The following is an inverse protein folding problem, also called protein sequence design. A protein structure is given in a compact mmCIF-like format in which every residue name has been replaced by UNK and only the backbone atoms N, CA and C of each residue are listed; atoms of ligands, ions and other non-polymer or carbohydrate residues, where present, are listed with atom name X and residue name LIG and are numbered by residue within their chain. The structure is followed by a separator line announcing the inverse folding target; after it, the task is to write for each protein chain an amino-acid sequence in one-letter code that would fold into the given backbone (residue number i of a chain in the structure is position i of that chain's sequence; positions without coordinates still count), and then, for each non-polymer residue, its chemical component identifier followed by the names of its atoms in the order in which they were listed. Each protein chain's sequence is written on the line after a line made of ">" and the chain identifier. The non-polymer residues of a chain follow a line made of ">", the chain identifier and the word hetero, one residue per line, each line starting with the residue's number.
data_IF_289984146758
#
_entry.id   IF_289984146758
#
_cell.length_a   1.000
_cell.length_b   1.000
_cell.length_c   1.000
_cell.angle_alpha   90.00
_cell.angle_beta   90.00
_cell.angle_gamma   90.00
#
_symmetry.space_group_name_H-M   'P 1'
#
loop_
_entity.id
_entity.type
_entity.pdbx_description
1 polymer ?
#
# COMPACT_ATOMS: atom_id res chain seq x y z
N UNK A 1 5.62 62.17 -24.84
CA UNK A 1 5.53 60.77 -24.97
C UNK A 1 5.43 59.78 -24.11
N UNK A 2 3.94 59.20 -23.45
CA UNK A 2 4.30 58.04 -22.65
C UNK A 2 4.14 57.21 -23.33
N UNK A 3 5.16 56.38 -22.90
CA UNK A 3 5.56 55.07 -23.75
C UNK A 3 4.47 53.82 -22.59
N UNK A 4 3.61 52.55 -23.54
CA UNK A 4 2.89 52.22 -22.56
C UNK A 4 3.70 50.75 -22.23
N UNK A 5 3.73 50.09 -21.20
CA UNK A 5 4.76 49.30 -21.86
C UNK A 5 3.60 47.95 -20.74
N UNK A 6 3.22 47.50 -22.00
CA UNK A 6 2.21 46.36 -21.91
C UNK A 6 2.94 45.11 -21.27
N UNK A 7 3.00 44.81 -20.27
CA UNK A 7 3.45 43.11 -19.63
C UNK A 7 2.52 42.27 -20.20
N UNK A 8 2.74 41.24 -20.87
CA UNK A 8 1.97 40.16 -21.45
C UNK A 8 2.19 39.10 -20.25
N UNK A 9 1.29 38.34 -19.61
CA UNK A 9 1.13 37.77 -18.29
C UNK A 9 1.36 36.41 -19.24
N UNK A 10 2.23 35.73 -19.78
CA UNK A 10 1.96 34.68 -20.58
C UNK A 10 1.93 33.36 -19.26
N UNK A 11 0.30 33.15 -19.16
CA UNK A 11 0.06 31.74 -18.21
C UNK A 11 0.27 30.99 -18.93
N UNK A 12 1.40 30.17 -18.06
CA UNK A 12 2.12 28.85 -18.23
C UNK A 12 0.53 27.84 -17.74
N UNK A 13 -0.07 27.23 -18.86
CA UNK A 13 -1.13 26.04 -18.04
C UNK A 13 -0.12 24.76 -18.18
N UNK A 14 0.53 24.36 -17.04
CA UNK A 14 0.85 23.09 -16.95
C UNK A 14 -0.14 22.19 -17.33
N UNK A 15 0.07 21.52 -18.51
CA UNK A 15 -0.59 20.38 -18.48
C UNK A 15 0.35 19.16 -17.97
N UNK A 16 -0.77 19.00 -16.35
CA UNK A 16 -0.30 17.93 -15.86
C UNK A 16 -0.40 16.70 -16.33
N UNK A 17 0.62 16.25 -16.60
CA UNK A 17 0.84 14.54 -17.41
C UNK A 17 0.87 13.47 -15.78
N UNK A 18 -0.58 13.50 -15.68
CA UNK A 18 -0.92 12.88 -15.03
C UNK A 18 -0.14 11.45 -15.02
N UNK A 19 0.59 10.78 -14.28
CA UNK A 19 1.11 9.40 -14.48
C UNK A 19 0.36 8.32 -14.24
N UNK A 20 0.82 6.90 -15.11
CA UNK A 20 -0.43 5.96 -14.88
C UNK A 20 0.21 5.60 -13.48
N UNK A 21 -1.02 4.66 -12.49
CA UNK A 21 -1.03 4.28 -11.47
C UNK A 21 0.34 2.89 -11.28
N UNK A 22 0.62 2.78 -9.91
CA UNK A 22 1.63 1.56 -9.97
C UNK A 22 1.33 0.40 -9.52
N UNK A 23 1.63 -0.57 -9.35
CA UNK A 23 1.21 -1.61 -9.05
C UNK A 23 1.78 -2.12 -7.90
N UNK A 24 0.66 -2.63 -6.73
CA UNK A 24 1.08 -3.03 -5.23
C UNK A 24 0.42 -4.54 -5.51
N UNK A 25 1.42 -5.44 -4.79
CA UNK A 25 1.15 -6.89 -4.77
C UNK A 25 0.08 -7.32 -4.02
N UNK A 26 -0.97 -7.34 -3.77
CA UNK A 26 -2.07 -8.21 -2.73
C UNK A 26 -0.94 -9.23 -1.66
N UNK A 27 -0.80 -8.78 -0.67
CA UNK A 27 0.07 -9.71 -0.13
C UNK A 27 1.04 -10.68 -0.64
N UNK A 28 1.62 -9.97 -1.94
CA UNK A 28 2.83 -10.15 -2.76
C UNK A 28 2.22 -10.47 -3.65
N UNK A 29 3.29 -11.37 -4.54
CA UNK A 29 2.52 -12.05 -5.48
C UNK A 29 2.37 -13.38 -5.38
N UNK A 30 1.44 -13.92 -4.93
CA UNK A 30 1.32 -15.34 -4.76
C UNK A 30 0.40 -16.04 -5.28
N UNK A 31 -0.49 -15.42 -6.31
CA UNK A 31 -0.66 -16.22 -7.49
C UNK A 31 -0.36 -17.07 -7.98
N UNK A 32 1.12 -17.67 -7.91
CA UNK A 32 1.95 -18.27 -8.89
C UNK A 32 2.07 -19.74 -7.95
N UNK A 33 3.14 -20.64 -8.61
CA UNK A 33 3.26 -21.52 -8.12
C UNK A 33 4.68 -21.85 -7.18
N UNK A 34 4.07 -22.44 -6.15
CA UNK A 34 5.28 -22.16 -5.43
C UNK A 34 5.49 -21.18 -4.11
N UNK A 35 4.14 -19.92 -4.29
CA UNK A 35 4.26 -19.39 -3.52
C UNK A 35 2.83 -19.13 -2.82
N UNK A 36 2.93 -18.36 -1.50
CA UNK A 36 1.85 -17.83 -0.53
C UNK A 36 1.64 -16.60 -0.42
N UNK A 37 0.72 -16.28 0.19
CA UNK A 37 0.30 -15.06 0.82
C UNK A 37 0.91 -14.84 2.25
N UNK A 38 2.23 -13.21 1.78
CA UNK A 38 2.57 -12.85 3.12
C UNK A 38 3.73 -13.99 3.49
N UNK A 39 3.99 -14.80 2.43
CA UNK A 39 5.44 -15.36 2.38
C UNK A 39 6.50 -14.58 1.95
N UNK A 40 7.86 -14.82 2.13
CA UNK A 40 9.10 -14.56 1.66
C UNK A 40 8.89 -14.48 -0.10
N UNK A 41 8.61 -15.92 -0.87
CA UNK A 41 8.67 -16.20 -1.67
C UNK A 41 8.00 -14.70 -2.49
N UNK A 42 6.64 -14.73 -2.35
CA UNK A 42 5.53 -13.99 -2.85
C UNK A 42 5.89 -12.32 -2.79
N UNK A 43 6.80 -11.65 -1.34
CA UNK A 43 7.58 -10.64 -1.54
C UNK A 43 8.72 -10.58 -2.46
N UNK A 44 9.63 -11.72 -2.83
CA UNK A 44 10.51 -11.67 -3.63
C UNK A 44 10.08 -11.80 -5.23
N UNK A 45 8.85 -12.26 -5.78
CA UNK A 45 8.50 -12.51 -6.72
C UNK A 45 7.94 -11.36 -7.00
N UNK A 46 7.43 -10.18 -6.18
CA UNK A 46 6.90 -9.31 -6.52
C UNK A 46 8.45 -8.15 -6.57
N UNK A 47 9.27 -8.11 -6.32
CA UNK A 47 10.55 -8.01 -6.11
C UNK A 47 11.33 -8.47 -7.96
N UNK A 48 11.13 -8.99 -8.16
CA UNK A 48 11.89 -9.49 -9.18
C UNK A 48 10.88 -8.93 -10.63
N UNK A 49 9.48 -9.03 -10.65
CA UNK A 49 9.01 -8.61 -11.44
C UNK A 49 8.95 -6.82 -11.22
N UNK A 50 9.79 -6.33 -10.40
CA UNK A 50 9.97 -4.99 -10.43
C UNK A 50 8.76 -4.45 -10.26
N UNK A 51 7.40 -4.70 -9.26
CA UNK A 51 6.35 -4.42 -8.72
C UNK A 51 6.78 -2.85 -8.03
N UNK A 52 5.87 -1.93 -7.81
CA UNK A 52 6.32 -0.80 -7.05
C UNK A 52 6.31 -1.09 -5.50
N UNK A 53 5.11 -2.42 -5.20
CA UNK A 53 5.32 -2.44 -3.97
C UNK A 53 4.52 -3.94 -3.98
N UNK A 54 4.85 -4.30 -2.42
CA UNK A 54 4.29 -5.98 -1.99
C UNK A 54 3.86 -5.01 -0.21
N UNK A 55 2.27 -5.70 -0.46
CA UNK A 55 1.73 -5.56 0.78
C UNK A 55 1.31 -6.42 1.07
N UNK A 56 1.78 -6.85 2.61
CA UNK A 56 1.62 -7.45 3.71
C UNK A 56 1.08 -7.29 5.07
N UNK A 57 0.49 -8.24 5.55
CA UNK A 57 -0.40 -7.96 7.25
C UNK A 57 0.44 -8.59 8.32
N UNK A 58 -0.01 -7.64 9.20
CA UNK A 58 0.99 -8.03 10.56
C UNK A 58 0.12 -8.11 11.88
N UNK A 59 -0.03 -9.38 12.33
CA UNK A 59 0.04 -9.44 14.07
C UNK A 59 0.81 -9.64 14.54
N UNK A 60 0.58 -9.21 15.80
CA UNK A 60 1.50 -9.36 17.23
C UNK A 60 0.88 -10.40 18.03
N UNK A 61 2.39 -11.71 18.16
CA UNK A 61 1.91 -12.38 19.43
C UNK A 61 1.75 -11.52 20.95
N UNK A 62 1.40 -12.62 21.58
CA UNK A 62 0.97 -12.35 23.31
C UNK A 62 2.37 -12.07 23.73
N UNK A 63 3.53 -12.73 23.27
CA UNK A 63 4.60 -12.34 24.18
C UNK A 63 5.23 -11.29 22.98
N UNK A 64 4.97 -10.14 22.50
CA UNK A 64 5.09 -9.06 21.32
C UNK A 64 6.46 -9.31 20.12
N UNK A 65 5.89 -10.63 19.57
CA UNK A 65 6.67 -10.59 18.07
C UNK A 65 5.78 -10.71 17.45
N UNK A 66 6.55 -9.77 16.52
CA UNK A 66 5.12 -9.85 14.99
C UNK A 66 5.71 -10.57 14.08
N UNK A 67 4.57 -10.84 13.61
CA UNK A 67 4.79 -12.11 12.58
C UNK A 67 3.55 -11.25 11.03
N UNK A 68 3.51 -12.07 10.24
CA UNK A 68 2.98 -11.81 8.88
C UNK A 68 1.79 -12.88 8.53
N UNK A 69 0.87 -12.40 8.73
CA UNK A 69 -0.55 -13.56 8.82
C UNK A 69 -1.74 -12.23 8.44
N UNK A 70 -3.04 -13.13 7.09
CA UNK A 70 -3.82 -11.94 7.06
C UNK A 70 -4.79 -12.01 7.89
N UNK A 71 -4.97 -13.21 8.35
CA UNK A 71 -6.64 -13.95 9.38
C UNK A 71 -6.19 -13.59 10.83
N UNK A 72 -4.97 -13.65 11.30
CA UNK A 72 -4.71 -13.55 12.47
C UNK A 72 -5.05 -14.61 13.62
N UNK A 73 -5.24 -15.80 12.46
CA UNK A 73 -5.56 -17.37 13.11
C UNK A 73 -4.45 -18.30 11.90
N UNK A 74 -3.63 -19.16 12.35
CA UNK A 74 -3.10 -20.02 12.11
C UNK A 74 -3.31 -21.27 12.59
N UNK A 75 -3.70 -22.47 11.55
CA UNK A 75 -3.75 -23.70 12.50
C UNK A 75 -4.91 -23.54 13.44
N UNK A 76 -6.06 -22.79 13.12
CA UNK A 76 -6.75 -22.69 14.54
C UNK A 76 -6.23 -21.81 15.69
N UNK A 77 -5.44 -21.08 15.67
CA UNK A 77 -4.63 -20.63 16.97
C UNK A 77 -4.79 -19.37 16.36
N UNK A 78 -5.30 -18.27 17.49
CA UNK A 78 -5.18 -17.03 17.33
C UNK A 78 -3.54 -16.25 17.78
N UNK A 79 -3.00 -15.46 17.02
CA UNK A 79 -2.03 -15.34 16.96
C UNK A 79 -1.68 -14.01 18.11
N UNK A 80 -2.76 -13.32 18.44
CA UNK A 80 -2.49 -12.08 19.25
C UNK A 80 -2.77 -12.94 20.99
N UNK A 81 -3.61 -13.79 21.02
CA UNK A 81 -3.41 -15.10 22.43
C UNK A 81 -2.92 -15.76 23.22
N UNK A 82 -1.72 -15.82 21.98
CA UNK A 82 -0.81 -17.14 22.47
C UNK A 82 1.13 -16.80 22.23
N UNK A 83 1.87 -16.88 22.91
CA UNK A 83 3.14 -16.56 22.70
C UNK A 83 4.07 -17.07 21.23
N UNK A 84 4.67 -16.37 20.52
CA UNK A 84 5.49 -17.13 19.35
C UNK A 84 5.58 -18.22 19.21
N UNK A 85 6.52 -18.91 20.46
CA UNK A 85 6.57 -20.51 20.77
C UNK A 85 5.70 -21.47 19.88
N UNK A 86 4.33 -20.67 20.18
CA UNK A 86 3.32 -21.87 19.40
C UNK A 86 3.01 -21.73 18.43
N UNK A 87 3.31 -20.69 17.15
CA UNK A 87 2.87 -20.65 16.11
C UNK A 87 4.04 -20.91 14.93
N UNK A 88 5.77 -20.82 15.63
CA UNK A 88 6.55 -20.41 15.16
C UNK A 88 7.04 -21.52 13.70
N UNK A 89 6.43 -22.70 13.68
CA UNK A 89 6.56 -23.71 13.13
C UNK A 89 5.31 -24.07 11.93
N UNK A 90 4.65 -23.18 12.27
CA UNK A 90 2.69 -23.31 11.40
C UNK A 90 3.52 -23.17 10.18
N UNK A 91 2.66 -23.87 9.04
CA UNK A 91 3.56 -23.51 7.78
C UNK A 91 2.45 -22.88 7.03
N UNK A 92 2.81 -21.77 6.03
CA UNK A 92 1.91 -21.26 4.50
C UNK A 92 1.74 -22.46 3.67
N UNK A 93 0.85 -21.79 3.12
CA UNK A 93 0.16 -23.04 1.93
C UNK A 93 1.28 -23.30 0.72
N UNK A 94 2.15 -22.89 0.71
CA UNK A 94 3.81 -23.38 0.03
C UNK A 94 4.97 -24.11 0.79
N UNK A 95 4.35 -24.50 2.02
CA UNK A 95 5.03 -25.53 2.80
C UNK A 95 5.97 -24.36 3.54
N UNK A 96 6.53 -23.28 2.86
CA UNK A 96 7.39 -22.01 3.99
C UNK A 96 6.33 -21.55 5.50
N UNK A 97 8.15 -21.51 6.44
CA UNK A 97 6.94 -21.20 7.95
C UNK A 97 6.67 -19.75 7.78
N UNK A 98 5.71 -19.30 8.53
CA UNK A 98 5.44 -18.12 8.76
C UNK A 98 6.26 -17.41 9.13
N UNK A 99 6.85 -15.89 8.56
CA UNK A 99 7.39 -15.40 8.92
C UNK A 99 7.20 -14.54 9.85
N UNK A 100 8.62 -13.96 10.69
CA UNK A 100 8.52 -12.85 11.34
C UNK A 100 8.48 -11.79 10.71
N UNK A 101 8.18 -10.42 10.79
CA UNK A 101 7.89 -9.70 10.29
C UNK A 101 9.44 -8.65 10.14
N UNK A 102 10.80 -9.03 11.08
CA UNK A 102 12.11 -8.82 11.38
C UNK A 102 12.64 -10.03 9.66
N UNK A 103 12.17 -11.04 9.86
CA UNK A 103 12.98 -11.83 8.82
C UNK A 103 12.08 -11.35 7.27
N UNK A 104 10.85 -11.14 7.13
CA UNK A 104 10.59 -10.72 6.08
C UNK A 104 10.81 -9.24 5.76
N UNK A 105 11.61 -7.70 6.85
CA UNK A 105 11.87 -6.73 5.93
C UNK A 105 13.32 -7.18 6.10
N UNK A 106 14.23 -7.84 6.51
CA UNK A 106 15.12 -8.16 6.13
C UNK A 106 15.50 -8.88 5.00
N UNK A 107 14.85 -9.55 4.39
CA UNK A 107 14.92 -9.97 3.28
C UNK A 107 13.95 -8.65 1.90
N UNK A 108 13.59 -8.44 2.21
CA UNK A 108 12.90 -6.89 1.61
C UNK A 108 13.73 -5.93 1.16
N UNK A 109 14.11 -5.82 2.65
CA UNK A 109 15.41 -5.05 2.15
C UNK A 109 16.86 -4.75 1.06
N UNK A 110 17.27 -6.38 0.65
CA UNK A 110 17.72 -6.26 -0.36
C UNK A 110 17.38 -5.84 -2.18
N UNK A 111 15.98 -6.01 -1.84
CA UNK A 111 15.19 -5.09 -3.01
C UNK A 111 14.94 -3.86 -2.78
N UNK A 112 15.63 -2.44 -2.90
CA UNK A 112 15.55 -1.29 -2.25
C UNK A 112 14.34 -0.55 -3.64
N UNK A 113 14.03 -1.47 -4.53
CA UNK A 113 13.15 -0.89 -5.64
C UNK A 113 11.96 -0.93 -5.22
N UNK A 114 11.61 -1.97 -4.28
CA UNK A 114 10.86 -2.52 -3.68
C UNK A 114 9.79 -1.71 -2.62
N UNK A 115 8.17 -1.03 -2.68
CA UNK A 115 7.98 -0.41 -1.34
C UNK A 115 7.61 -2.03 -0.67
N UNK A 116 7.79 -1.67 0.99
CA UNK A 116 7.23 -2.68 1.86
C UNK A 116 5.78 -2.18 2.56
N UNK A 117 4.34 -2.21 1.23
CA UNK A 117 3.06 -1.38 2.26
C UNK A 117 2.92 -1.97 3.43
N UNK A 118 2.93 -2.00 4.36
CA UNK A 118 2.80 -2.54 5.86
C UNK A 118 1.35 -2.89 6.38
N UNK A 119 0.20 -3.28 6.49
CA UNK A 119 -0.95 -3.39 6.86
C UNK A 119 -1.28 -3.91 8.43
N UNK A 120 -1.30 -2.84 9.44
CA UNK A 120 -1.09 -2.92 10.67
C UNK A 120 -2.78 -3.77 11.14
N UNK A 121 -2.59 -4.79 11.48
CA UNK A 121 -3.99 -5.26 11.85
C UNK A 121 -4.60 -4.50 12.88
N UNK A 122 -5.78 -4.81 13.45
CA UNK A 122 -6.37 -4.26 14.43
C UNK A 122 -6.43 -5.08 15.50
N UNK A 123 -5.89 -5.09 16.80
CA UNK A 123 -6.17 -6.26 17.72
C UNK A 123 -6.89 -5.66 19.00
N UNK A 124 -7.24 -6.54 20.01
CA UNK A 124 -8.36 -6.28 21.09
C UNK A 124 -8.63 -5.70 21.29
N UNK A 125 -7.57 -4.08 21.45
CA UNK A 125 -8.39 -3.07 22.05
C UNK A 125 -6.78 -1.74 21.69
N UNK A 126 -6.76 -0.48 22.03
CA UNK A 126 -5.98 0.15 21.50
C UNK A 126 -5.12 0.07 22.25
N UNK A 127 -4.95 -0.30 23.96
CA UNK A 127 -3.59 -0.61 24.35
C UNK A 127 -2.82 -1.63 23.47
N UNK A 128 -3.68 -2.32 23.22
CA UNK A 128 -2.88 -3.47 22.54
C UNK A 128 -2.36 -2.79 21.29
N UNK A 129 -3.13 -2.08 20.18
CA UNK A 129 -2.80 -1.62 19.12
C UNK A 129 -1.64 -0.26 19.31
N UNK A 130 -1.42 0.21 20.52
CA UNK A 130 -0.29 1.13 20.62
C UNK A 130 0.88 0.39 20.91
N UNK A 131 1.06 -0.68 21.40
CA UNK A 131 2.01 -1.75 21.77
C UNK A 131 2.37 -2.36 20.21
N UNK A 132 1.38 -2.79 19.92
CA UNK A 132 1.63 -3.20 17.81
C UNK A 132 2.78 -2.33 17.56
N UNK A 133 2.23 -0.96 17.17
CA UNK A 133 2.86 0.78 16.67
C UNK A 133 4.06 0.55 17.40
N UNK A 134 4.04 1.03 18.51
CA UNK A 134 5.39 1.00 18.70
C UNK A 134 6.60 0.34 18.63
N UNK A 135 5.97 -1.49 18.73
CA UNK A 135 6.87 -2.10 17.88
C UNK A 135 7.37 -2.16 16.77
N UNK A 136 6.42 -1.86 15.80
CA UNK A 136 6.37 -2.32 14.66
C UNK A 136 7.73 -0.56 14.38
N UNK A 137 7.13 -0.03 14.75
CA UNK A 137 8.30 2.02 14.16
C UNK A 137 9.63 1.62 14.88
N UNK A 138 9.74 1.06 15.70
CA UNK A 138 11.06 0.42 16.67
C UNK A 138 11.69 -0.96 15.85
N UNK A 139 11.45 -1.46 15.46
CA UNK A 139 11.99 -2.84 14.36
C UNK A 139 12.37 -2.18 12.93
N UNK A 140 11.36 -1.09 12.50
CA UNK A 140 11.98 -0.85 11.30
C UNK A 140 13.10 0.17 11.27
N UNK A 141 12.99 1.09 12.33
CA UNK A 141 13.90 1.60 12.66
C UNK A 141 15.32 0.88 12.79
N UNK A 142 15.13 -0.21 13.65
CA UNK A 142 16.30 -0.64 14.07
C UNK A 142 16.76 -1.52 12.71
N UNK A 143 15.80 -1.33 11.96
CA UNK A 143 16.44 -2.12 10.23
C UNK A 143 17.07 -1.55 9.76
N UNK A 144 16.64 -0.36 9.19
CA UNK A 144 17.06 1.38 9.40
C UNK A 144 16.55 0.95 7.26
N UNK A 145 14.90 0.51 7.20
CA UNK A 145 14.66 0.32 5.94
C UNK A 145 13.16 1.28 6.12
N UNK A 146 13.00 2.40 6.69
CA UNK A 146 11.98 3.45 7.25
C UNK A 146 11.52 4.09 5.38
N UNK A 147 12.73 4.69 4.44
CA UNK A 147 12.56 4.92 2.90
C UNK A 147 11.69 3.64 2.24
N UNK A 148 11.47 2.37 2.47
CA UNK A 148 11.28 1.45 1.58
C UNK A 148 9.68 1.19 2.59
N UNK A 149 9.33 1.68 3.39
CA UNK A 149 7.71 1.03 4.05
C UNK A 149 7.11 2.03 3.95
N UNK A 150 5.88 1.95 3.69
CA UNK A 150 4.59 2.71 4.06
C UNK A 150 3.37 2.02 4.81
N UNK A 151 2.69 2.39 5.37
CA UNK A 151 1.90 1.93 6.55
C UNK A 151 0.38 2.55 5.99
N UNK A 152 -0.21 1.21 6.19
CA UNK A 152 -1.65 1.02 5.99
C UNK A 152 -2.42 0.76 7.26
N UNK A 153 -3.24 1.14 7.36
CA UNK A 153 -4.30 0.34 8.70
C UNK A 153 -6.15 0.92 8.59
N UNK A 154 -6.73 -0.09 9.39
CA UNK A 154 -8.26 0.19 9.24
C UNK A 154 -8.53 1.23 10.71
N UNK A 155 -7.80 0.86 11.35
CA UNK A 155 -7.57 1.50 12.79
C UNK A 155 -7.77 2.87 12.49
N UNK A 156 -7.72 4.27 12.77
CA UNK A 156 -7.68 5.03 12.80
C UNK A 156 -6.80 5.53 14.25
N UNK A 157 -7.35 5.33 14.99
CA UNK A 157 -5.51 5.20 16.03
C UNK A 157 -4.50 4.62 15.89
N UNK A 158 -4.80 3.77 14.92
CA UNK A 158 -2.88 3.14 14.96
C UNK A 158 -2.58 3.69 13.59
N UNK A 159 -3.36 4.37 12.44
CA UNK A 159 -3.00 5.62 11.76
C UNK A 159 -2.12 6.66 12.82
N UNK A 160 -3.21 7.21 13.55
CA UNK A 160 -2.80 9.24 14.02
C UNK A 160 -1.48 8.45 14.79
N UNK A 161 -1.51 7.43 15.83
CA UNK A 161 -0.40 6.86 16.34
C UNK A 161 1.25 7.18 15.81
N UNK A 162 1.27 5.85 14.19
CA UNK A 162 2.06 6.27 13.16
C UNK A 162 2.03 7.21 12.82
N UNK A 163 1.71 8.42 12.98
CA UNK A 163 1.43 9.73 12.40
C UNK A 163 2.44 10.57 13.48
N UNK A 164 1.90 10.40 14.55
CA UNK A 164 2.51 10.67 16.03
C UNK A 164 3.94 10.45 16.13
N UNK A 165 4.32 9.62 15.93
CA UNK A 165 5.61 8.51 16.21
C UNK A 165 6.30 8.82 14.84
N UNK A 166 6.12 8.66 13.62
CA UNK A 166 6.90 8.75 12.69
C UNK A 166 6.22 10.16 11.15
N UNK A 167 6.10 11.11 11.57
CA UNK A 167 5.90 12.29 11.04
C UNK A 167 5.91 12.68 9.57
N UNK A 168 7.01 11.65 8.99
CA UNK A 168 7.18 11.94 7.73
C UNK A 168 7.30 10.93 7.12
N UNK A 169 6.74 9.74 7.43
CA UNK A 169 6.08 8.14 6.90
C UNK A 169 5.34 8.21 5.90
N UNK A 170 4.71 7.68 5.11
CA UNK A 170 3.52 7.56 4.19
C UNK A 170 2.60 7.00 5.32
N UNK A 171 1.33 6.72 5.43
CA UNK A 171 0.19 6.85 6.67
C UNK A 171 -1.20 6.74 5.74
N UNK A 172 -1.55 5.79 5.00
CA UNK A 172 -2.85 5.80 4.39
C UNK A 172 -4.04 5.09 5.04
N UNK A 173 -4.87 5.59 5.29
CA UNK A 173 -6.67 4.94 5.86
C UNK A 173 -7.48 4.04 5.22
N UNK A 174 -7.45 2.74 5.80
CA UNK A 174 -8.16 1.64 4.68
C UNK A 174 -9.82 1.52 5.16
N UNK A 175 -10.14 2.06 6.04
CA UNK A 175 -12.01 1.61 6.18
C UNK A 175 -12.88 2.79 5.12
N UNK A 176 -12.23 3.63 4.43
CA UNK A 176 -13.20 3.96 3.50
C UNK A 176 -14.63 4.69 4.29
N UNK A 177 -14.54 5.26 5.48
CA UNK A 177 -15.95 5.32 6.68
C UNK A 177 -15.45 7.64 6.69
N UNK A 178 -14.23 7.79 5.97
CA UNK A 178 -13.87 8.79 6.04
C UNK A 178 -14.05 9.78 4.79
N UNK A 179 -14.41 10.75 4.83
CA UNK A 179 -14.33 11.83 3.81
C UNK A 179 -12.85 11.87 3.50
N UNK A 180 -11.83 12.59 2.36
CA UNK A 180 -10.91 12.49 1.51
C UNK A 180 -10.53 13.80 2.69
N UNK A 181 -11.07 14.97 3.12
CA UNK A 181 -10.89 15.83 4.02
C UNK A 181 -10.73 15.88 5.33
N UNK A 182 -11.46 14.63 5.99
CA UNK A 182 -10.96 14.20 7.33
C UNK A 182 -9.79 13.70 7.20
N UNK A 183 -9.59 12.76 6.63
CA UNK A 183 -8.41 11.69 6.46
C UNK A 183 -7.06 12.93 6.04
N UNK A 184 -7.12 14.00 5.57
CA UNK A 184 -5.97 15.26 5.56
C UNK A 184 -6.23 16.23 7.05
N UNK A 185 -7.18 15.98 7.61
CA UNK A 185 -7.55 16.92 8.95
C UNK A 185 -6.76 15.91 9.87
N UNK A 186 -6.57 14.70 9.62
CA UNK A 186 -5.77 13.91 10.85
C UNK A 186 -4.06 13.97 10.43
N UNK A 187 -3.81 14.92 9.43
CA UNK A 187 -2.39 14.69 9.16
C UNK A 187 -2.20 13.35 8.43
N UNK A 188 -3.28 12.41 7.98
CA UNK A 188 -2.52 11.55 7.17
C UNK A 188 -2.20 11.50 5.50
N UNK A 189 -1.35 10.59 4.75
CA UNK A 189 -0.58 11.26 3.69
C UNK A 189 -1.22 10.86 2.45
N UNK A 190 -2.56 9.20 3.00
CA UNK A 190 -3.08 8.87 1.74
C UNK A 190 -4.44 8.10 2.26
N UNK A 191 -5.20 8.20 0.97
CA UNK A 191 -6.53 6.89 1.18
C UNK A 191 -6.16 6.00 0.78
N UNK A 192 -6.46 4.57 1.35
CA UNK A 192 -5.93 3.41 0.29
C UNK A 192 -7.66 2.57 0.39
N UNK A 193 -8.50 2.79 -0.26
CA UNK A 193 -9.67 2.08 -0.15
C UNK A 193 -10.48 1.20 -0.80
N UNK A 194 -11.13 0.26 -0.31
CA UNK A 194 -11.64 -0.64 -1.00
C UNK A 194 -12.78 0.25 -2.35
N UNK A 195 -12.26 -0.53 -3.85
CA UNK A 195 -12.98 -0.01 -4.94
C UNK A 195 -14.04 0.80 -4.70
N UNK A 196 -14.98 -0.22 -3.87
CA UNK A 196 -16.75 -0.01 -3.94
C UNK A 196 -17.24 1.05 -2.98
N UNK A 197 -15.72 1.50 -2.11
CA UNK A 197 -16.14 2.75 -1.75
C UNK A 197 -16.07 4.25 -3.02
N UNK A 198 -15.33 3.82 -3.43
CA UNK A 198 -15.04 5.35 -5.05
C UNK A 198 -16.20 5.57 -5.96
N UNK A 199 -16.94 3.70 -6.12
CA UNK A 199 -18.11 3.60 -7.01
C UNK A 199 -19.02 4.20 -6.51
N UNK A 200 -19.53 4.19 -4.41
CA UNK A 200 -20.47 4.90 -4.18
C UNK A 200 -19.75 6.66 -3.90
N UNK A 201 -18.53 7.22 -3.95
CA UNK A 201 -18.17 8.44 -3.74
C UNK A 201 -17.36 8.54 -4.86
N UNK A 202 -17.92 8.95 -5.97
CA UNK A 202 -16.77 8.91 -7.12
C UNK A 202 -16.44 10.32 -7.46
N UNK A 203 -16.41 11.71 -6.68
CA UNK A 203 -16.14 12.39 -6.52
C UNK A 203 -14.64 12.94 -5.19
N UNK A 204 -14.40 11.25 -4.36
CA UNK A 204 -13.50 11.47 -4.03
C UNK A 204 -12.44 11.43 -3.90
N UNK A 205 -11.95 10.76 -5.06
CA UNK A 205 -10.97 10.62 -6.06
C UNK A 205 -10.62 11.54 -6.26
N UNK A 206 -10.92 12.98 -6.71
CA UNK A 206 -10.79 14.08 -7.24
C UNK A 206 -10.53 14.74 -5.84
N UNK A 207 -11.58 15.23 -5.43
CA UNK A 207 -11.49 15.35 -3.54
C UNK A 207 -9.93 14.99 -2.96
N UNK A 208 -9.25 13.80 -2.80
CA UNK A 208 -7.92 13.51 -2.49
C UNK A 208 -6.75 14.24 -3.20
N UNK A 209 -7.02 14.17 -4.25
CA UNK A 209 -5.71 14.98 -5.15
C UNK A 209 -6.06 16.43 -4.91
N UNK A 210 -7.06 17.16 -4.87
CA UNK A 210 -7.02 18.46 -4.20
C UNK A 210 -6.50 18.42 -2.67
N UNK A 211 -6.91 17.39 -1.64
CA UNK A 211 -5.92 17.55 -0.69
C UNK A 211 -4.73 17.15 -0.66
N UNK A 212 -4.20 16.68 -1.99
CA UNK A 212 -2.55 16.19 -2.17
C UNK A 212 -2.82 14.98 -1.27
N UNK A 213 -3.26 13.99 -1.12
CA UNK A 213 -3.39 12.59 -0.88
C UNK A 213 -2.84 11.51 -2.03
N UNK A 214 -1.96 10.97 -1.35
CA UNK A 214 -2.04 9.51 -2.61
C UNK A 214 -3.45 8.50 -2.63
N UNK A 215 -3.52 8.34 -3.49
CA UNK A 215 -4.90 7.49 -3.94
C UNK A 215 -4.65 6.27 -4.37
N UNK A 216 -4.72 5.03 -3.03
CA UNK A 216 -4.68 3.40 -3.60
C UNK A 216 -6.05 2.93 -3.37
N UNK A 217 -6.02 1.81 -4.88
CA UNK A 217 -7.87 1.35 -4.64
C UNK A 217 -7.28 -0.01 -4.20
N UNK A 218 -7.86 -0.67 -3.69
CA UNK A 218 -8.21 -2.73 -3.21
C UNK A 218 -9.22 -3.39 -3.30
N UNK A 219 -9.54 -4.62 -3.39
CA UNK A 219 -8.59 -5.16 -3.88
C UNK A 219 -8.80 -5.64 -5.78
N UNK A 220 -8.27 -4.68 -6.55
CA UNK A 220 -9.27 -5.04 -7.86
C UNK A 220 -8.36 -6.68 -8.69
N UNK A 221 -9.45 -7.34 -8.91
CA UNK A 221 -9.09 -8.41 -9.41
C UNK A 221 -9.30 -8.25 -10.79
N UNK A 222 -10.52 -8.35 -11.26
CA UNK A 222 -11.37 -8.42 -12.44
C UNK A 222 -10.31 -7.19 -13.42
N UNK A 223 -10.43 -7.56 -15.04
CA UNK A 223 -9.67 -7.39 -15.86
C UNK A 223 -10.09 -6.10 -16.45
N UNK A 224 -11.57 -5.88 -16.44
CA UNK A 224 -12.32 -4.77 -16.61
C UNK A 224 -11.71 -3.78 -16.01
N UNK A 225 -12.31 -3.88 -14.56
CA UNK A 225 -12.47 -3.05 -13.26
C UNK A 225 -10.46 -2.52 -13.21
N UNK A 226 -9.51 -3.08 -13.54
CA UNK A 226 -8.33 -2.94 -13.64
C UNK A 226 -8.27 -1.93 -14.91
N UNK A 227 -8.58 -2.10 -15.86
CA UNK A 227 -8.71 -1.09 -17.16
C UNK A 227 -9.21 -0.06 -16.80
N UNK A 228 -10.32 0.06 -16.04
CA UNK A 228 -11.37 1.29 -15.67
C UNK A 228 -10.20 2.05 -14.75
N UNK A 229 -9.76 1.53 -13.59
CA UNK A 229 -8.95 1.93 -12.48
C UNK A 229 -7.53 2.28 -13.11
N UNK A 230 -6.98 1.65 -14.10
CA UNK A 230 -5.81 2.35 -14.74
C UNK A 230 -5.71 3.06 -15.67
N UNK A 231 -6.78 3.64 -16.12
CA UNK A 231 -7.18 4.84 -16.66
C UNK A 231 -7.37 5.67 -16.17
N UNK A 232 -7.58 5.63 -14.97
CA UNK A 232 -7.73 6.97 -14.04
C UNK A 232 -6.99 7.85 -13.50
N UNK A 233 -6.93 9.39 -14.25
CA UNK A 233 -5.98 10.19 -13.49
C UNK A 233 -5.53 10.20 -11.98
N UNK A 234 -6.65 10.13 -10.96
CA UNK A 234 -6.46 10.53 -9.58
C UNK A 234 -6.01 9.41 -8.66
N UNK A 235 -5.91 8.17 -9.52
CA UNK A 235 -5.23 6.78 -9.07
C UNK A 235 -3.85 6.77 -8.92
N UNK A 236 -3.33 6.85 -7.90
CA UNK A 236 -1.50 6.75 -8.07
C UNK A 236 -1.28 4.90 -7.61
N UNK A 237 -1.80 4.31 -7.12
CA UNK A 237 -1.66 2.59 -6.66
C UNK A 237 -2.59 1.95 -6.91
N UNK A 238 -2.72 0.50 -7.47
CA UNK A 238 -3.70 -0.22 -7.28
C UNK A 238 -3.01 -1.78 -6.65
N UNK A 239 -4.01 -2.14 -5.76
CA UNK A 239 -3.02 -2.97 -4.92
C UNK A 239 -3.96 -4.47 -5.44
N UNK A 240 -3.62 -5.05 -6.10
CA UNK A 240 -4.17 -6.20 -6.44
C UNK A 240 -3.63 -7.76 -6.56
N UNK A 241 -4.36 -8.81 -6.82
CA UNK A 241 -3.95 -10.43 -6.63
C UNK A 241 -3.39 -10.76 -8.25
N UNK A 242 -3.33 -9.77 -9.03
CA UNK A 242 -3.17 -9.91 -10.64
C UNK A 242 -2.08 -8.62 -11.09
N UNK A 243 -1.13 -8.95 -10.25
CA UNK A 243 -0.10 -7.54 -10.42
C UNK A 243 0.28 -8.16 -11.79
N UNK A 244 0.96 -9.33 -12.66
CA UNK A 244 1.26 -9.12 -13.72
C UNK A 244 0.14 -8.98 -14.91
N UNK A 245 -1.17 -9.43 -14.82
CA UNK A 245 -2.34 -8.86 -15.62
C UNK A 245 -2.06 -7.50 -15.70
N UNK A 246 -2.36 -6.63 -14.29
CA UNK A 246 -2.27 -5.25 -13.97
C UNK A 246 -0.68 -4.58 -15.02
N UNK A 247 0.04 -5.14 -15.03
CA UNK A 247 1.57 -4.42 -15.49
C UNK A 247 1.33 -4.68 -16.95
N UNK A 248 0.62 -5.63 -17.44
CA UNK A 248 0.59 -5.70 -18.93
C UNK A 248 -0.10 -4.72 -19.72
N UNK A 249 -1.82 -4.73 -19.10
CA UNK A 249 -2.67 -3.42 -19.29
C UNK A 249 -1.87 -2.15 -19.11
N UNK A 250 -1.14 -1.55 -18.28
CA UNK A 250 -0.12 -0.58 -18.12
C UNK A 250 0.75 -0.27 -19.51
N UNK A 251 1.23 -1.52 -19.54
CA UNK A 251 2.57 -1.34 -21.01
C UNK A 251 1.45 -1.19 -21.88
N UNK A 252 0.37 -1.47 -21.83
CA UNK A 252 -0.55 -1.84 -23.46
C UNK A 252 -0.81 -0.56 -23.51
N UNK A 253 -1.40 0.19 -22.64
CA UNK A 253 -1.58 1.73 -22.79
C UNK A 253 -0.52 2.60 -22.88
N UNK A 254 0.80 2.74 -22.40
CA UNK A 254 1.90 3.31 -22.64
C UNK A 254 2.16 3.49 -24.46
N UNK A 255 2.15 2.32 -25.03
CA UNK A 255 2.36 1.61 -26.12
C UNK A 255 1.03 2.91 -27.22
N UNK A 256 -0.29 2.59 -26.80
CA UNK A 256 -0.95 3.22 -27.19
C UNK A 256 -0.94 4.95 -27.42
N UNK A 257 -0.63 5.22 -26.55
CA UNK A 257 0.00 6.66 -26.04
C UNK A 257 0.83 7.30 -26.88
N UNK A 258 2.04 6.67 -27.27
CA UNK A 258 2.59 6.87 -28.16
C UNK A 258 2.15 7.03 -29.43
N UNK A 259 1.88 5.70 -30.08
CA UNK A 259 1.64 5.51 -31.24
C UNK A 259 0.49 6.65 -31.60
N UNK A 260 -0.14 7.09 -31.32
CA UNK A 260 -1.67 8.28 -31.31
C UNK A 260 -0.29 9.66 -31.26
N UNK A 261 0.64 10.34 -30.57
CA UNK A 261 1.49 10.95 -30.60
C UNK A 261 1.83 11.19 -31.92
N UNK A 262 2.64 9.80 -32.29
CA UNK A 262 3.49 9.78 -33.89
C UNK A 262 2.96 10.03 -35.30
N UNK A 263 1.34 9.89 -34.87
CA UNK A 263 0.32 9.73 -36.12
C UNK A 263 0.16 11.96 -35.86
N UNK A 264 0.34 12.23 -35.09
CA UNK A 264 0.05 13.92 -35.49
C UNK A 264 1.36 14.81 -35.26
#
# INVERSE_FOLDING_TARGET
>A
MKKSFFASLMMLVSLATFAQPQVVAHRGYWKTDGSAQNSVTSMELAAKHKLYGCEFDVWMTSDGILVCNHDGVIDGVRIEDVPYAKVQYCKMSNGELMPTVAQYLREGAKYPHLKMVFEIKTHKNNERNAKVVDQVVRLVRELGVQSQVEYIAFSQFICERLHQLEPQAKVAFLNGNLTPKEVKALGLTGIDYHHSVFKKNPSWLKEAKECGLEVNVWTVNDEKDLIEHAANPYIDLITTDEPIMLKKILKGAKKNKKNKKAKK
#
